data_IF_067689602185
#
_entry.id   IF_067689602185
#
_cell.length_a   1.000
_cell.length_b   1.000
_cell.length_c   1.000
_cell.angle_alpha   90.00
_cell.angle_beta   90.00
_cell.angle_gamma   90.00
#
_symmetry.space_group_name_H-M   'P 1'
#
loop_
_entity.id
_entity.type
_entity.pdbx_description
1 polymer ?
#
# COMPACT_ATOMS: atom_id res chain seq x y z
N UNK A 1 -16.38 7.04 5.08
CA UNK A 1 -16.22 7.07 3.49
C UNK A 1 -14.47 6.92 3.20
N UNK A 2 -13.84 5.07 2.32
CA UNK A 2 -12.67 4.96 3.00
C UNK A 2 -11.99 5.89 1.99
N UNK A 3 -10.86 6.26 2.36
CA UNK A 3 -9.75 7.07 1.31
C UNK A 3 -9.00 6.30 0.55
N UNK A 4 -8.72 6.51 -0.43
CA UNK A 4 -8.02 5.75 -1.52
C UNK A 4 -6.70 5.56 -1.10
N UNK A 5 -5.76 6.55 -0.60
CA UNK A 5 -4.76 6.17 0.15
C UNK A 5 -4.71 4.97 1.23
N UNK A 6 -5.82 5.08 2.15
CA UNK A 6 -6.23 3.94 2.93
C UNK A 6 -6.05 2.53 2.32
N UNK A 7 -7.00 2.39 1.17
CA UNK A 7 -7.48 1.33 0.17
C UNK A 7 -5.31 0.73 0.13
N UNK A 8 -4.71 1.63 -0.41
CA UNK A 8 -3.86 1.52 -1.15
C UNK A 8 -2.71 1.14 0.34
N UNK A 9 -2.82 1.90 1.23
CA UNK A 9 -1.88 1.28 2.38
C UNK A 9 -2.11 -0.05 2.97
N UNK A 10 -3.56 -0.44 2.71
CA UNK A 10 -3.57 -1.36 3.55
C UNK A 10 -4.19 -2.62 2.19
N UNK A 11 -3.76 -2.48 1.07
CA UNK A 11 -3.50 -3.77 0.27
C UNK A 11 -1.75 -3.96 -0.09
N UNK A 12 -0.84 -2.98 0.34
CA UNK A 12 0.07 -2.99 0.73
C UNK A 12 0.87 -3.96 1.75
N UNK A 13 0.20 -3.58 2.67
CA UNK A 13 0.34 -4.34 4.13
C UNK A 13 -0.04 -5.56 3.99
N UNK A 14 -1.65 -6.22 3.41
CA UNK A 14 -1.88 -7.75 3.49
C UNK A 14 -0.81 -8.61 2.52
N UNK A 15 -0.07 -7.50 1.72
CA UNK A 15 0.96 -8.47 0.50
C UNK A 15 1.79 -8.71 1.28
N UNK A 16 2.50 -7.57 2.39
CA UNK A 16 3.53 -8.21 2.95
C UNK A 16 3.52 -9.16 4.72
N UNK A 17 2.18 -9.44 4.53
CA UNK A 17 1.53 -9.89 5.77
C UNK A 17 1.43 -11.56 5.77
N UNK A 18 0.81 -11.36 4.27
CA UNK A 18 0.59 -12.68 3.11
C UNK A 18 1.27 -12.69 2.14
N UNK A 19 2.63 -12.80 2.22
CA UNK A 19 3.37 -12.97 0.74
C UNK A 19 3.33 -14.13 -0.64
N UNK A 20 2.48 -14.03 -1.46
CA UNK A 20 2.57 -14.51 -2.35
C UNK A 20 4.24 -14.44 -3.12
N UNK A 21 5.38 -15.49 -3.18
CA UNK A 21 6.54 -14.37 -4.24
C UNK A 21 6.04 -14.55 -5.56
N UNK A 22 6.85 -13.80 -6.14
CA UNK A 22 7.81 -12.95 -5.62
C UNK A 22 7.20 -11.40 -5.25
N UNK A 23 5.58 -11.38 -5.96
CA UNK A 23 4.41 -10.48 -5.85
C UNK A 23 4.89 -9.25 -4.52
N UNK A 24 4.24 -9.96 -3.52
CA UNK A 24 4.52 -9.53 -2.07
C UNK A 24 5.73 -8.98 -1.61
N UNK A 25 6.43 -9.40 -1.58
CA UNK A 25 7.96 -8.88 -1.56
C UNK A 25 8.06 -7.60 -1.86
N UNK A 26 8.00 -7.45 -3.32
CA UNK A 26 7.53 -6.31 -4.56
C UNK A 26 7.23 -5.74 -4.16
N UNK A 27 5.94 -5.52 -4.71
CA UNK A 27 4.99 -5.14 -4.64
C UNK A 27 3.98 -4.54 -3.16
N UNK A 28 3.90 -5.45 -2.29
CA UNK A 28 3.79 -4.88 -0.72
C UNK A 28 4.47 -3.67 -0.68
N UNK A 29 5.94 -3.45 -0.08
CA UNK A 29 6.32 -2.13 -0.02
C UNK A 29 6.45 -1.26 -1.04
N UNK A 30 6.08 -1.40 -2.48
CA UNK A 30 6.31 -0.43 -3.22
C UNK A 30 4.65 0.66 -2.97
N UNK A 31 2.97 -0.17 -2.63
CA UNK A 31 1.86 -0.29 -2.38
C UNK A 31 1.98 0.91 -1.38
N UNK A 32 3.21 0.35 -0.29
CA UNK A 32 2.70 0.93 0.93
C UNK A 32 3.21 2.74 0.84
N UNK A 33 4.73 2.50 0.43
CA UNK A 33 5.16 3.46 -0.26
C UNK A 33 4.16 4.77 -1.05
N UNK A 34 3.58 4.08 -1.88
CA UNK A 34 2.95 4.94 -3.07
C UNK A 34 1.86 5.31 -2.31
N UNK A 35 0.56 4.36 -1.62
CA UNK A 35 -0.42 4.97 -0.51
C UNK A 35 0.04 6.41 0.24
N UNK A 36 1.27 6.01 0.96
CA UNK A 36 2.05 7.16 1.80
C UNK A 36 2.08 8.67 1.00
N UNK A 37 2.85 8.45 -0.41
CA UNK A 37 2.87 9.48 -1.33
C UNK A 37 1.81 9.90 -1.39
N UNK A 38 0.69 9.82 -1.39
CA UNK A 38 -0.52 9.68 -2.20
C UNK A 38 -1.55 10.78 -0.97
N UNK A 39 -0.86 10.21 0.38
CA UNK A 39 -0.88 10.80 1.33
C UNK A 39 -0.71 12.08 1.52
N UNK A 40 0.81 12.24 1.53
CA UNK A 40 1.69 13.57 1.50
C UNK A 40 1.22 14.40 0.46
N UNK A 41 1.20 13.88 -0.52
CA UNK A 41 0.68 15.36 -1.92
C UNK A 41 -0.66 15.20 -1.80
N UNK A 42 -1.72 14.44 -1.44
CA UNK A 42 -2.91 14.85 -1.94
C UNK A 42 -3.57 15.27 -0.63
N UNK A 43 -2.93 15.28 0.86
CA UNK A 43 -3.61 15.65 2.13
C UNK A 43 -4.92 14.70 2.47
N UNK A 44 -4.96 13.69 1.50
CA UNK A 44 -6.01 12.78 2.23
C UNK A 44 -5.78 11.97 3.10
#
# INVERSE_FOLDING_TARGET
MVRLSTLVILAGIVLVIVPIPPIGITLGPILILVGLALRLVAGV
#
